data_IF_313537487406
#
_entry.id   IF_313537487406
#
_cell.length_a   1.000
_cell.length_b   1.000
_cell.length_c   1.000
_cell.angle_alpha   90.00
_cell.angle_beta   90.00
_cell.angle_gamma   90.00
#
_symmetry.space_group_name_H-M   'P 1'
#
loop_
_entity.id
_entity.type
_entity.pdbx_description
1 polymer ?
#
# COMPACT_ATOMS: atom_id res chain seq x y z
N UNK A 1 -65.73 -52.25 37.80
CA UNK A 1 -66.24 -51.60 36.87
C UNK A 1 -64.87 -50.92 35.79
N UNK A 2 -63.78 -51.49 35.33
CA UNK A 2 -63.53 -51.66 34.55
C UNK A 2 -63.22 -50.00 33.75
N UNK A 3 -61.78 -49.81 32.91
CA UNK A 3 -61.50 -50.15 31.90
C UNK A 3 -60.05 -49.26 32.12
N UNK A 4 -58.47 -49.78 32.35
CA UNK A 4 -57.96 -50.28 31.28
C UNK A 4 -57.96 -49.50 29.49
N UNK A 5 -57.02 -48.93 29.85
CA UNK A 5 -56.32 -48.95 28.05
C UNK A 5 -54.87 -48.03 28.38
N UNK A 6 -53.97 -48.92 27.86
CA UNK A 6 -52.88 -48.76 27.03
C UNK A 6 -52.00 -47.56 26.80
N UNK A 7 -50.75 -47.81 26.98
CA UNK A 7 -49.33 -46.90 26.93
C UNK A 7 -49.55 -47.02 25.19
N UNK A 8 -48.84 -46.16 24.68
CA UNK A 8 -48.18 -45.96 23.23
C UNK A 8 -47.21 -45.18 22.87
N UNK A 9 -46.27 -45.46 23.60
CA UNK A 9 -44.36 -45.06 23.15
C UNK A 9 -44.69 -44.56 21.49
N UNK A 10 -44.90 -43.38 21.05
CA UNK A 10 -44.02 -42.76 19.92
C UNK A 10 -42.95 -42.64 19.60
N UNK A 11 -42.00 -43.48 19.46
CA UNK A 11 -40.73 -43.35 19.16
C UNK A 11 -40.39 -42.27 17.87
N UNK A 12 -39.81 -41.10 18.19
CA UNK A 12 -39.64 -39.89 16.81
C UNK A 12 -38.29 -40.48 16.56
N UNK A 13 -38.17 -40.74 15.69
CA UNK A 13 -36.38 -40.81 15.26
C UNK A 13 -35.52 -39.30 15.39
N UNK A 14 -34.41 -39.12 16.30
CA UNK A 14 -33.40 -38.08 16.20
C UNK A 14 -32.88 -38.22 14.44
N UNK A 15 -33.22 -36.88 14.05
CA UNK A 15 -32.47 -36.67 12.80
C UNK A 15 -31.32 -35.97 13.25
N UNK A 16 -30.79 -37.11 12.66
CA UNK A 16 -28.77 -36.67 12.52
C UNK A 16 -28.22 -35.57 12.01
N UNK A 17 -28.39 -34.63 12.36
CA UNK A 17 -27.19 -33.14 12.01
C UNK A 17 -25.78 -33.25 11.79
N UNK A 18 -26.05 -34.00 10.48
CA UNK A 18 -24.66 -33.92 9.51
C UNK A 18 -23.81 -32.45 9.59
N UNK A 19 -22.58 -32.40 10.10
CA UNK A 19 -21.83 -30.84 10.10
C UNK A 19 -22.00 -30.59 8.92
N UNK A 20 -22.65 -29.67 8.91
CA UNK A 20 -22.58 -28.49 7.39
C UNK A 20 -21.32 -28.27 7.05
N UNK A 21 -20.96 -29.04 5.74
CA UNK A 21 -19.87 -28.71 5.02
C UNK A 21 -19.25 -27.25 5.14
N UNK A 22 -18.39 -27.19 5.16
CA UNK A 22 -17.72 -25.81 5.42
C UNK A 22 -17.44 -24.96 3.44
N UNK A 23 -18.50 -23.95 3.39
CA UNK A 23 -17.71 -23.62 1.89
C UNK A 23 -16.32 -23.16 1.85
N UNK A 24 -15.79 -24.24 0.83
CA UNK A 24 -14.41 -23.93 0.69
C UNK A 24 -13.81 -23.32 -0.20
N UNK A 25 -14.12 -22.01 -0.01
CA UNK A 25 -14.40 -20.50 -0.95
C UNK A 25 -13.01 -19.45 -0.62
N UNK A 26 -13.05 -19.16 0.93
CA UNK A 26 -12.22 -18.28 1.19
C UNK A 26 -11.32 -18.41 1.31
N UNK A 27 -10.16 -19.23 2.17
CA UNK A 27 -8.92 -19.63 2.25
C UNK A 27 -8.21 -19.89 1.29
N UNK A 28 -8.56 -20.53 -0.05
CA UNK A 28 -8.03 -20.82 -1.11
C UNK A 28 -7.63 -19.28 -2.25
N UNK A 29 -8.89 -18.84 -1.96
CA UNK A 29 -8.67 -17.46 -2.76
C UNK A 29 -8.30 -16.51 -2.43
N UNK A 30 -7.82 -16.10 -0.98
CA UNK A 30 -6.49 -15.61 -0.52
C UNK A 30 -5.21 -15.84 -0.44
N UNK A 31 -4.98 -17.27 -0.62
CA UNK A 31 -4.45 -18.24 -0.94
C UNK A 31 -3.45 -17.48 -2.65
N UNK A 32 -4.43 -17.94 -2.93
CA UNK A 32 -4.10 -17.57 -4.60
C UNK A 32 -3.75 -16.40 -4.75
N UNK A 33 -4.88 -15.35 -4.45
CA UNK A 33 -4.23 -14.09 -4.14
C UNK A 33 -2.73 -13.51 -3.86
N UNK A 34 -2.41 -13.58 -2.50
CA UNK A 34 -1.22 -13.56 -2.26
C UNK A 34 0.16 -14.39 -2.92
N UNK A 35 0.08 -15.42 -3.44
CA UNK A 35 0.94 -15.99 -4.57
C UNK A 35 0.88 -15.26 -5.48
N UNK A 36 -0.42 -14.58 -6.20
CA UNK A 36 0.27 -13.75 -7.26
C UNK A 36 0.57 -12.41 -7.06
N UNK A 37 0.50 -11.87 -6.02
CA UNK A 37 1.17 -10.69 -5.40
C UNK A 37 2.72 -11.05 -5.01
N UNK A 38 3.24 -12.51 -4.66
CA UNK A 38 4.33 -12.32 -4.53
C UNK A 38 4.97 -12.59 -5.80
N UNK A 39 4.75 -13.39 -6.91
CA UNK A 39 4.92 -13.78 -8.00
C UNK A 39 5.32 -12.42 -8.94
N UNK A 40 3.71 -11.55 -8.85
CA UNK A 40 4.42 -10.12 -9.32
C UNK A 40 5.63 -9.35 -8.82
N UNK A 41 5.47 -9.05 -7.46
CA UNK A 41 6.67 -8.19 -6.79
C UNK A 41 8.01 -9.22 -7.03
N UNK A 42 8.33 -10.51 -7.03
CA UNK A 42 9.62 -11.02 -7.58
C UNK A 42 10.08 -10.69 -8.99
N UNK A 43 9.14 -10.97 -9.93
CA UNK A 43 9.07 -10.42 -11.37
C UNK A 43 9.10 -9.07 -11.55
N UNK A 44 8.82 -8.21 -10.84
CA UNK A 44 9.22 -6.99 -10.89
C UNK A 44 10.83 -6.65 -10.56
N UNK A 45 11.21 -7.04 -9.53
CA UNK A 45 12.85 -7.13 -9.43
C UNK A 45 13.67 -8.30 -10.53
N UNK A 46 13.48 -9.23 -10.52
CA UNK A 46 14.02 -9.80 -11.67
C UNK A 46 14.06 -9.29 -12.88
N UNK A 47 13.12 -9.35 -14.04
CA UNK A 47 13.09 -8.51 -14.99
C UNK A 47 12.17 -7.09 -15.54
N UNK A 48 11.95 -6.47 -14.18
CA UNK A 48 11.14 -4.97 -14.39
C UNK A 48 10.17 -5.23 -14.66
N UNK A 49 9.32 -4.00 -14.58
CA UNK A 49 7.96 -3.80 -14.42
C UNK A 49 7.21 -4.09 -15.89
N UNK A 50 7.78 -3.77 -17.18
CA UNK A 50 7.72 -3.86 -18.28
C UNK A 50 7.74 -4.99 -18.98
N UNK A 51 8.71 -5.45 -18.91
CA UNK A 51 8.73 -6.98 -19.16
C UNK A 51 8.40 -8.16 -18.58
N UNK A 52 7.71 -7.71 -17.25
CA UNK A 52 6.63 -8.60 -16.67
C UNK A 52 5.09 -8.20 -17.62
N UNK A 53 4.09 -10.21 -17.37
CA UNK A 53 3.37 -9.99 -18.33
C UNK A 53 2.72 -11.01 -17.34
N UNK A 54 1.18 -11.12 -17.91
CA UNK A 54 0.23 -12.01 -16.82
C UNK A 54 0.57 -13.39 -16.93
N UNK A 55 1.06 -13.48 -18.14
CA UNK A 55 1.34 -14.97 -18.47
C UNK A 55 2.37 -15.32 -17.31
N UNK A 56 4.05 -14.57 -17.15
CA UNK A 56 4.79 -14.33 -16.33
C UNK A 56 4.61 -15.13 -14.82
N UNK A 57 3.13 -13.97 -14.72
CA UNK A 57 3.22 -14.00 -13.23
C UNK A 57 2.01 -15.30 -13.06
N UNK A 58 0.96 -15.63 -13.65
CA UNK A 58 0.29 -17.09 -14.18
C UNK A 58 0.88 -18.40 -13.81
N UNK A 59 2.24 -17.87 -14.24
CA UNK A 59 3.11 -19.41 -14.67
C UNK A 59 3.60 -20.10 -12.82
N UNK A 60 4.45 -18.38 -12.89
CA UNK A 60 4.48 -18.41 -11.54
C UNK A 60 4.08 -18.66 -10.04
N UNK A 61 2.76 -18.23 -10.32
CA UNK A 61 1.75 -18.15 -8.69
C UNK A 61 1.04 -19.10 -8.98
N UNK A 62 1.20 -20.33 -10.34
CA UNK A 62 0.08 -21.37 -10.57
C UNK A 62 -1.24 -21.11 -10.36
N UNK A 63 -1.13 -20.03 -10.60
CA UNK A 63 -3.06 -19.23 -11.01
C UNK A 63 -3.32 -19.41 -12.41
N UNK A 64 -4.33 -19.11 -12.58
CA UNK A 64 -5.24 -19.21 -14.07
C UNK A 64 -4.71 -18.06 -14.54
N UNK A 65 -4.80 -17.55 -15.62
CA UNK A 65 -4.66 -15.96 -16.21
C UNK A 65 -6.64 -15.58 -15.93
N UNK A 66 -7.51 -16.20 -15.90
CA UNK A 66 -8.41 -16.20 -16.25
C UNK A 66 -8.75 -15.94 -14.20
N UNK A 67 -8.37 -16.33 -13.16
CA UNK A 67 -7.98 -16.11 -11.68
C UNK A 67 -7.51 -14.67 -11.46
N UNK A 68 -6.71 -14.35 -12.21
CA UNK A 68 -5.73 -13.05 -12.21
C UNK A 68 -6.39 -12.37 -12.70
N UNK A 69 -7.29 -11.83 -13.86
CA UNK A 69 -8.62 -10.77 -14.66
C UNK A 69 -9.29 -10.85 -13.52
N UNK A 70 -10.08 -11.66 -13.00
CA UNK A 70 -11.53 -11.93 -11.90
C UNK A 70 -10.66 -10.58 -11.03
N UNK A 71 -9.28 -10.24 -10.37
CA UNK A 71 -9.17 -9.69 -9.52
C UNK A 71 -8.76 -8.72 -9.45
N UNK A 72 -7.89 -8.49 -11.13
CA UNK A 72 -6.96 -7.35 -11.44
C UNK A 72 -7.07 -7.21 -12.89
N UNK A 73 -7.99 -5.75 -13.43
CA UNK A 73 -8.02 -5.87 -14.76
C UNK A 73 -6.71 -5.74 -15.94
N UNK A 74 -5.36 -5.49 -15.30
CA UNK A 74 -4.29 -5.65 -15.99
C UNK A 74 -3.41 -5.85 -15.23
N UNK A 75 -1.68 -6.20 -15.88
CA UNK A 75 -0.44 -6.10 -14.90
C UNK A 75 -0.34 -5.38 -14.08
N UNK A 76 -0.35 -4.03 -14.46
CA UNK A 76 -0.26 -2.74 -13.91
C UNK A 76 -0.98 -3.15 -12.37
N UNK A 77 -2.27 -3.02 -12.21
CA UNK A 77 -3.12 -2.87 -10.91
C UNK A 77 -2.50 -3.96 -10.21
N UNK A 78 -1.67 -5.18 -10.81
CA UNK A 78 -1.06 -6.53 -9.97
C UNK A 78 0.16 -5.64 -9.09
N UNK A 79 0.88 -5.29 -10.22
CA UNK A 79 2.07 -4.74 -9.73
C UNK A 79 2.04 -3.63 -8.96
N UNK A 80 0.91 -2.33 -8.70
CA UNK A 80 0.57 -1.77 -7.63
C UNK A 80 0.40 -2.63 -6.31
N UNK A 81 -0.73 -3.43 -6.76
CA UNK A 81 -0.55 -3.79 -5.16
C UNK A 81 0.33 -4.78 -4.44
N UNK A 82 0.86 -5.51 -5.31
CA UNK A 82 2.01 -5.97 -5.22
C UNK A 82 3.33 -5.24 -4.63
N UNK A 83 3.46 -4.13 -4.92
CA UNK A 83 4.80 -2.98 -4.31
C UNK A 83 3.79 -1.99 -3.12
N UNK A 84 2.52 -1.93 -2.85
CA UNK A 84 1.90 -1.67 -1.98
C UNK A 84 2.09 -2.41 -1.18
N UNK A 85 1.39 -3.73 -0.75
CA UNK A 85 1.59 -5.30 -0.08
C UNK A 85 3.06 -4.78 0.96
N UNK A 86 4.26 -4.61 0.13
CA UNK A 86 5.54 -4.82 0.96
C UNK A 86 5.76 -3.50 1.27
N UNK A 87 5.55 -1.83 0.96
CA UNK A 87 5.82 -0.78 1.33
C UNK A 87 4.71 -0.14 2.56
N UNK A 88 3.78 -0.86 2.92
CA UNK A 88 2.87 -0.30 4.03
C UNK A 88 3.22 -1.03 5.40
N UNK A 89 4.15 -1.98 5.48
CA UNK A 89 4.54 -2.83 6.20
C UNK A 89 5.90 -1.60 6.64
N UNK A 90 6.53 -0.68 6.25
CA UNK A 90 7.95 -0.15 6.66
C UNK A 90 7.70 1.33 6.70
N UNK A 91 6.54 1.82 6.87
CA UNK A 91 5.92 3.43 6.88
C UNK A 91 6.68 3.95 8.52
N UNK A 92 7.78 4.54 8.21
CA UNK A 92 8.02 5.25 9.81
C UNK A 92 7.26 6.44 10.25
N UNK A 93 6.61 6.85 11.45
CA UNK A 93 5.18 7.89 11.81
C UNK A 93 6.27 8.32 13.27
N UNK A 94 7.50 8.60 13.08
CA UNK A 94 8.65 9.64 13.96
C UNK A 94 7.42 10.68 14.96
N UNK A 95 7.83 10.43 15.93
CA UNK A 95 7.80 11.58 17.19
C UNK A 95 8.34 11.94 17.83
N UNK A 96 9.80 12.95 17.11
CA UNK A 96 10.92 13.22 17.98
C UNK A 96 10.87 14.40 18.88
N UNK A 97 9.49 14.99 19.26
CA UNK A 97 9.71 16.22 20.04
C UNK A 97 9.56 17.22 18.70
N UNK A 98 10.05 17.16 17.15
CA UNK A 98 10.65 18.61 16.77
C UNK A 98 9.76 18.07 14.71
N UNK A 99 8.87 19.01 14.34
CA UNK A 99 8.48 19.01 13.22
C UNK A 99 9.58 18.91 12.38
N UNK A 100 10.75 19.85 11.89
CA UNK A 100 11.95 19.31 11.38
C UNK A 100 12.33 18.27 11.22
N UNK A 101 13.11 17.88 12.94
CA UNK A 101 13.88 16.52 12.51
C UNK A 101 12.45 15.08 12.28
N UNK A 102 11.46 15.20 12.62
CA UNK A 102 10.38 14.26 12.19
C UNK A 102 10.33 14.20 10.41
N UNK A 103 10.62 15.31 9.83
CA UNK A 103 10.57 15.85 8.26
C UNK A 103 11.46 14.58 7.94
N UNK A 104 12.51 15.39 8.46
CA UNK A 104 13.97 14.63 8.44
C UNK A 104 14.04 13.49 8.24
N UNK A 105 13.92 12.92 9.12
CA UNK A 105 13.71 11.49 9.57
C UNK A 105 13.05 10.79 7.66
N UNK A 106 11.61 11.02 7.96
CA UNK A 106 10.55 10.19 6.61
C UNK A 106 11.54 10.81 5.56
N UNK A 107 11.87 12.21 5.06
CA UNK A 107 12.62 12.39 3.74
C UNK A 107 13.67 11.81 3.25
N UNK A 108 14.44 11.69 4.40
CA UNK A 108 15.92 10.92 4.28
C UNK A 108 15.56 9.34 4.26
N UNK A 109 14.61 8.68 4.16
CA UNK A 109 14.15 7.07 4.52
C UNK A 109 13.57 7.47 3.00
N UNK A 110 12.33 8.17 2.49
CA UNK A 110 11.66 8.27 1.43
C UNK A 110 13.19 8.58 -0.16
N UNK A 111 14.41 9.15 0.52
CA UNK A 111 15.23 9.58 -0.61
C UNK A 111 16.03 7.98 -0.85
N UNK A 112 16.60 7.67 0.89
CA UNK A 112 17.13 6.40 0.90
C UNK A 112 16.27 5.27 -0.43
N UNK A 113 15.00 5.11 -0.09
CA UNK A 113 13.97 4.29 -0.43
C UNK A 113 14.10 4.39 -2.28
N UNK A 114 14.29 5.77 -2.57
CA UNK A 114 14.04 6.04 -4.06
C UNK A 114 15.47 5.57 -4.80
N UNK A 115 16.58 5.56 -4.14
CA UNK A 115 18.21 4.59 -4.57
C UNK A 115 17.81 3.26 -4.83
N UNK A 116 16.61 2.34 -4.01
CA UNK A 116 16.98 0.97 -4.33
C UNK A 116 16.12 0.41 -5.74
N UNK A 117 15.77 -0.61 -6.12
CA UNK A 117 15.40 -1.09 -7.22
C UNK A 117 13.83 -1.02 -7.13
N UNK A 118 13.44 -1.29 -5.77
CA UNK A 118 11.75 -0.80 -5.41
C UNK A 118 11.59 0.70 -5.72
N UNK A 119 12.26 1.73 -5.91
CA UNK A 119 12.23 3.35 -5.91
C UNK A 119 12.06 3.09 -7.60
N UNK A 120 12.81 2.42 -8.39
CA UNK A 120 12.35 2.63 -9.54
C UNK A 120 11.72 1.71 -10.45
N UNK A 121 10.96 0.71 -9.43
CA UNK A 121 9.89 0.64 -9.73
C UNK A 121 8.98 1.07 -9.50
N UNK A 122 9.11 1.93 -8.51
CA UNK A 122 7.85 2.86 -8.08
C UNK A 122 7.59 4.48 -9.35
N UNK A 123 8.98 4.24 -9.99
CA UNK A 123 8.73 5.76 -10.67
C UNK A 123 8.65 5.05 -12.29
N UNK A 124 8.37 4.19 -12.37
CA UNK A 124 8.20 3.20 -13.42
C UNK A 124 6.38 3.19 -13.41
N UNK A 125 5.96 2.96 -11.72
CA UNK A 125 4.67 2.88 -12.29
C UNK A 125 3.97 4.17 -12.03
N UNK A 126 4.51 5.61 -11.50
CA UNK A 126 4.54 7.05 -11.76
C UNK A 126 4.11 7.36 -13.02
N UNK A 127 4.90 6.54 -14.10
CA UNK A 127 4.72 6.73 -15.35
C UNK A 127 3.91 6.06 -16.06
N UNK A 128 3.70 4.97 -15.64
CA UNK A 128 2.27 4.24 -16.45
C UNK A 128 0.76 4.57 -15.86
N UNK A 129 0.83 5.07 -14.44
CA UNK A 129 -0.42 6.13 -14.16
C UNK A 129 -0.59 7.21 -15.07
N UNK A 130 0.04 7.88 -15.58
CA UNK A 130 -0.08 9.19 -16.54
C UNK A 130 -0.71 8.70 -18.10
N UNK A 131 -1.00 7.42 -17.69
CA UNK A 131 -1.65 6.89 -18.92
C UNK A 131 -2.62 5.47 -18.72
N UNK A 132 -2.78 5.27 -17.85
CA UNK A 132 -4.20 4.29 -17.60
C UNK A 132 -4.43 4.50 -16.03
N UNK A 133 -5.90 5.31 -16.35
CA UNK A 133 -7.04 5.87 -14.73
C UNK A 133 -6.86 4.63 -14.04
N UNK A 134 -7.06 3.74 -14.04
CA UNK A 134 -7.14 2.68 -13.18
C UNK A 134 -5.73 2.28 -12.72
N UNK A 135 -4.63 2.79 -12.75
CA UNK A 135 -3.49 2.68 -11.78
C UNK A 135 -2.76 3.86 -11.91
N UNK A 136 -3.32 4.80 -12.28
CA UNK A 136 -3.63 6.32 -12.00
C UNK A 136 -4.19 6.05 -10.17
N UNK A 137 -5.45 5.62 -10.55
CA UNK A 137 -6.54 5.78 -8.97
C UNK A 137 -6.19 4.99 -8.16
N UNK A 138 -5.56 3.64 -7.92
CA UNK A 138 -4.70 2.51 -7.73
C UNK A 138 -3.44 3.43 -6.67
N UNK A 139 -2.30 3.90 -7.23
CA UNK A 139 -1.56 4.78 -6.83
C UNK A 139 -1.89 5.66 -5.91
N UNK A 140 -2.96 6.79 -6.61
CA UNK A 140 -2.87 7.51 -5.37
C UNK A 140 -3.60 7.41 -4.56
N UNK A 141 -4.74 6.63 -4.33
CA UNK A 141 -5.90 6.18 -3.21
C UNK A 141 -4.68 5.20 -2.03
N UNK A 142 -3.95 4.25 -2.39
CA UNK A 142 -3.68 3.78 -1.40
C UNK A 142 -1.87 4.48 -0.93
N UNK A 143 -1.07 4.82 -1.88
CA UNK A 143 0.02 4.93 -1.32
C UNK A 143 0.42 6.29 -1.58
N UNK A 144 -0.10 7.56 -2.54
CA UNK A 144 -0.32 8.96 -2.39
C UNK A 144 -1.12 9.36 -0.71
N UNK A 145 -1.82 8.74 -0.76
CA UNK A 145 -2.69 9.44 0.77
C UNK A 145 -2.17 8.68 1.69
N UNK A 146 -1.88 7.26 1.35
CA UNK A 146 -1.19 6.96 2.99
C UNK A 146 -0.22 7.32 3.87
N UNK A 147 1.10 7.95 2.55
CA UNK A 147 2.44 8.84 2.96
C UNK A 147 1.85 10.07 3.82
N UNK A 148 0.82 10.84 2.85
CA UNK A 148 0.32 12.26 3.24
C UNK A 148 -0.15 11.87 4.52
N UNK A 149 -0.95 11.14 4.84
CA UNK A 149 -1.10 11.02 6.21
C UNK A 149 0.10 11.01 7.30
N UNK A 150 1.04 10.40 7.41
CA UNK A 150 2.38 10.91 8.03
C UNK A 150 2.94 11.69 7.86
N UNK A 151 2.73 12.89 6.61
CA UNK A 151 3.57 14.05 6.74
C UNK A 151 2.18 14.87 7.40
N UNK A 152 1.00 15.16 7.31
CA UNK A 152 -0.08 15.63 7.98
C UNK A 152 0.31 15.36 9.36
N UNK A 153 0.14 14.10 9.69
CA UNK A 153 0.28 14.31 11.69
C UNK A 153 1.54 15.06 12.27
N UNK A 154 2.49 14.99 11.13
CA UNK A 154 3.84 15.52 11.60
C UNK A 154 3.29 17.28 11.57
N UNK A 155 2.96 17.68 10.37
CA UNK A 155 2.44 18.96 10.58
C UNK A 155 1.77 19.35 11.53
N UNK A 156 0.64 18.25 11.63
CA UNK A 156 -0.41 19.04 12.92
C UNK A 156 0.20 18.99 14.34
N UNK A 157 0.99 18.32 14.43
CA UNK A 157 2.05 18.37 15.73
C UNK A 157 2.77 19.41 15.44
N UNK A 158 3.64 19.56 14.95
CA UNK A 158 4.07 21.26 14.60
C UNK A 158 3.32 21.99 14.68
N UNK A 159 2.01 22.26 14.34
CA UNK A 159 1.41 23.61 14.63
C UNK A 159 1.00 23.62 16.14
N UNK A 160 0.89 22.32 16.65
CA UNK A 160 0.20 22.24 17.79
C UNK A 160 0.87 22.79 19.24
N UNK A 161 2.42 22.66 18.73
CA UNK A 161 3.74 22.81 19.27
C UNK A 161 4.14 24.64 19.04
N UNK A 162 3.34 25.24 18.12
CA UNK A 162 3.49 26.61 17.69
C UNK A 162 5.23 27.12 16.83
N UNK A 163 5.67 25.23 15.76
CA UNK A 163 6.67 25.16 15.56
C UNK A 163 6.60 26.08 14.04
N UNK A 164 5.35 25.61 13.71
CA UNK A 164 4.55 25.71 12.01
C UNK A 164 3.78 26.21 12.49
N UNK A 165 3.19 27.46 10.84
CA UNK A 165 2.60 28.44 11.24
C UNK A 165 1.32 27.79 10.27
N UNK A 166 0.37 27.90 11.22
CA UNK A 166 -1.23 27.39 11.53
C UNK A 166 -2.44 27.88 10.28
N UNK A 167 -1.22 28.93 9.27
CA UNK A 167 -2.59 29.46 8.12
C UNK A 167 -1.82 29.15 6.82
N UNK A 168 -0.82 28.73 6.73
CA UNK A 168 -0.84 27.13 5.74
C UNK A 168 -1.56 26.09 5.73
N UNK A 169 -2.19 26.06 4.49
CA UNK A 169 -2.76 24.61 3.88
C UNK A 169 -1.56 23.38 3.89
N UNK A 170 -1.73 22.91 5.17
CA UNK A 170 -1.06 21.53 4.78
C UNK A 170 -0.97 20.94 3.90
N UNK A 171 -1.62 20.54 3.04
CA UNK A 171 -1.14 19.72 1.59
C UNK A 171 -0.40 19.94 1.02
N UNK A 172 -0.32 21.91 0.82
CA UNK A 172 0.64 22.43 -0.10
C UNK A 172 1.97 22.33 0.75
N UNK A 173 2.06 22.59 2.14
CA UNK A 173 3.37 22.47 2.95
C UNK A 173 3.99 21.07 2.80
N UNK A 174 3.00 19.59 2.89
CA UNK A 174 3.48 18.46 2.18
C UNK A 174 4.00 18.69 1.07
N UNK A 175 3.48 19.02 -0.19
CA UNK A 175 4.18 18.93 -0.86
C UNK A 175 4.90 20.24 -1.78
N UNK A 176 5.19 21.01 -0.72
CA UNK A 176 6.73 21.40 -0.66
C UNK A 176 7.88 20.83 -0.41
N UNK A 177 7.43 20.34 0.86
CA UNK A 177 8.77 19.20 1.64
C UNK A 177 9.14 18.01 0.38
N UNK A 178 7.93 17.30 0.21
CA UNK A 178 8.04 16.34 -0.37
C UNK A 178 8.06 15.96 -2.07
N UNK A 179 7.74 17.35 -2.77
CA UNK A 179 8.09 17.36 -4.14
C UNK A 179 9.18 17.35 -4.66
N UNK A 180 10.24 18.08 -3.72
CA UNK A 180 11.72 17.79 -4.43
C UNK A 180 12.30 16.57 -4.95
N UNK A 181 11.78 15.80 -3.99
CA UNK A 181 12.58 14.41 -3.81
C UNK A 181 12.05 13.80 -5.01
N UNK A 182 10.31 13.91 -5.02
CA UNK A 182 10.00 13.22 -6.14
C UNK A 182 10.30 13.60 -7.53
N UNK A 183 10.60 14.79 -7.76
CA UNK A 183 11.24 15.71 -9.20
C UNK A 183 12.23 14.86 -9.47
N UNK A 184 12.89 14.73 -8.51
CA UNK A 184 14.57 14.28 -8.66
C UNK A 184 14.62 12.58 -9.33
N UNK A 185 13.56 12.08 -8.52
CA UNK A 185 13.23 10.69 -8.75
C UNK A 185 12.86 10.65 -9.99
N UNK A 186 11.96 11.47 -10.74
CA UNK A 186 11.41 11.32 -11.82
C UNK A 186 12.52 11.81 -13.18
N UNK A 187 13.58 12.86 -13.10
CA UNK A 187 14.09 13.49 -13.76
C UNK A 187 15.43 12.91 -14.11
N UNK A 188 15.43 12.38 -12.68
CA UNK A 188 17.34 11.76 -12.37
C UNK A 188 18.38 13.12 -12.53
N UNK A 189 17.78 14.42 -12.05
CA UNK A 189 18.30 15.73 -11.77
C UNK A 189 18.93 15.59 -9.86
N UNK A 190 19.86 15.35 -9.67
CA UNK A 190 20.63 15.78 -8.50
C UNK A 190 20.72 14.44 -7.84
N UNK A 191 21.31 14.55 -6.34
CA UNK A 191 21.36 13.49 -5.53
C UNK A 191 20.22 13.46 -4.54
N UNK A 192 19.70 11.75 -4.48
CA UNK A 192 18.87 11.53 -3.53
C UNK A 192 19.80 10.91 -1.94
N UNK A 193 19.92 12.13 -1.40
CA UNK A 193 20.85 11.38 0.04
C UNK A 193 20.45 12.04 0.93
N UNK A 194 20.71 11.43 2.28
CA UNK A 194 20.50 12.37 3.70
C UNK A 194 20.59 13.98 3.79
N UNK A 195 22.37 14.12 3.31
CA UNK A 195 22.08 15.92 2.88
C UNK A 195 21.42 16.99 2.72
N UNK A 196 20.91 16.23 0.80
CA UNK A 196 20.11 16.63 0.21
C UNK A 196 18.70 16.71 0.83
N UNK A 197 17.77 15.64 1.75
CA UNK A 197 17.17 15.31 2.25
C UNK A 197 17.01 16.65 3.72
N UNK A 198 18.19 16.84 4.31
CA UNK A 198 17.94 17.70 5.18
C UNK A 198 18.25 19.12 4.88
N UNK A 199 18.74 19.30 3.69
CA UNK A 199 18.79 20.62 2.82
C UNK A 199 17.39 21.27 2.29
N UNK A 200 16.77 20.46 1.70
CA UNK A 200 15.18 20.31 1.31
C UNK A 200 14.09 20.91 2.44
N UNK A 201 14.35 20.01 3.58
CA UNK A 201 13.42 20.08 4.91
C UNK A 201 14.29 21.41 5.21
N UNK A 202 15.29 22.14 5.51
CA UNK A 202 15.76 23.40 5.85
C UNK A 202 15.19 24.23 4.97
N UNK A 203 15.49 24.54 3.71
CA UNK A 203 14.35 25.86 3.16
C UNK A 203 12.77 25.39 3.14
N UNK A 204 12.45 24.29 3.31
CA UNK A 204 11.19 24.21 2.83
C UNK A 204 10.48 24.88 4.74
N UNK A 205 11.05 24.44 5.42
CA UNK A 205 10.62 25.13 6.76
C UNK A 205 11.20 26.99 7.30
N UNK A 206 12.22 27.17 6.46
CA UNK A 206 12.66 28.28 6.25
C UNK A 206 11.50 29.71 5.77
N UNK A 207 10.23 28.65 5.07
CA UNK A 207 9.19 29.93 4.78
C UNK A 207 7.97 29.18 5.36
N UNK A 208 7.88 28.17 5.94
CA UNK A 208 7.18 27.73 6.90
C UNK A 208 6.71 27.35 8.13
N UNK A 209 8.20 27.90 8.89
CA UNK A 209 7.94 28.12 10.34
C UNK A 209 7.70 29.20 10.80
N UNK A 210 7.31 29.66 12.16
CA UNK A 210 6.74 31.00 12.74
C UNK A 210 7.81 31.78 13.06
#
# INVERSE_FOLDING_TARGET
MTEDLADTQSTSPVASLAPARARPGRPRSEQSRAAVLRAASELMQEVGLRAMTTELIAARSGASKATIYKWWPNKYTVAVEAFLSQMLAEAADPDTGSAREDFCVVLRGLMHFYTTPSGRIFAQLVGEAQFDPLVHDELRDVLIHSRRRVGRAIWDRGVARGELRADVDPEIAIDIVFGPAMYRLLTGSGVLDAATAEAIVAAALSGLAV
#
